data_IF_239013550343
#
_entry.id   IF_239013550343
#
_cell.length_a   1.000
_cell.length_b   1.000
_cell.length_c   1.000
_cell.angle_alpha   90.00
_cell.angle_beta   90.00
_cell.angle_gamma   90.00
#
_symmetry.space_group_name_H-M   'P 1'
#
loop_
_entity.id
_entity.type
_entity.pdbx_description
1 polymer ?
#
# COMPACT_ATOMS: atom_id res chain seq x y z
N UNK A 1 -9.57 12.78 26.36
CA UNK A 1 -9.43 11.60 25.69
C UNK A 1 -9.42 12.63 23.73
N UNK A 2 -8.22 11.77 23.33
CA UNK A 2 -8.27 12.36 22.20
C UNK A 2 -9.45 11.64 21.32
N UNK A 3 -9.66 12.48 20.14
CA UNK A 3 -10.31 11.46 19.05
C UNK A 3 -10.38 10.23 18.23
N UNK A 4 -10.17 9.18 19.11
CA UNK A 4 -9.58 7.94 18.07
C UNK A 4 -10.73 7.39 16.85
N UNK A 5 -9.92 7.63 15.71
CA UNK A 5 -10.81 7.31 14.42
C UNK A 5 -10.90 8.37 13.76
N UNK A 6 -11.39 9.61 14.43
CA UNK A 6 -11.74 10.87 13.79
C UNK A 6 -10.79 11.87 12.92
N UNK A 7 -10.78 11.84 12.01
CA UNK A 7 -10.13 13.40 11.21
C UNK A 7 -10.02 14.74 11.79
N UNK A 8 -9.49 15.67 11.93
CA UNK A 8 -9.25 16.61 11.89
C UNK A 8 -10.59 17.92 11.97
N UNK A 9 -11.05 17.52 10.44
CA UNK A 9 -12.04 18.30 9.68
C UNK A 9 -13.38 17.54 10.10
N UNK A 10 -13.40 16.15 10.53
CA UNK A 10 -14.61 16.21 11.11
C UNK A 10 -14.82 16.45 12.59
N UNK A 11 -13.83 16.36 13.61
CA UNK A 11 -13.61 16.68 14.53
C UNK A 11 -14.20 18.41 14.95
N UNK A 12 -13.41 19.05 14.54
CA UNK A 12 -13.56 20.58 14.42
C UNK A 12 -14.93 20.84 14.41
N UNK A 13 -15.97 20.42 13.43
CA UNK A 13 -16.99 20.68 13.42
C UNK A 13 -18.37 19.95 14.47
N UNK A 14 -17.47 18.92 15.04
CA UNK A 14 -18.14 17.95 16.22
C UNK A 14 -18.40 18.37 17.40
N UNK A 15 -16.86 18.89 17.54
CA UNK A 15 -16.43 19.12 19.01
C UNK A 15 -16.99 19.99 19.85
N UNK A 16 -17.10 19.77 21.13
CA UNK A 16 -17.93 21.02 21.98
C UNK A 16 -16.34 21.69 22.45
N UNK A 17 -15.22 21.13 22.20
CA UNK A 17 -14.52 21.96 22.93
C UNK A 17 -14.09 23.40 22.85
N UNK A 18 -14.63 24.10 21.80
CA UNK A 18 -14.92 25.62 21.41
C UNK A 18 -15.84 26.42 22.22
N UNK A 19 -16.86 25.40 22.53
CA UNK A 19 -17.77 25.81 23.50
C UNK A 19 -18.87 26.71 22.61
N UNK A 20 -18.48 28.14 22.85
CA UNK A 20 -19.25 29.11 21.97
C UNK A 20 -18.45 30.02 21.57
N UNK A 21 -17.04 29.52 21.53
CA UNK A 21 -15.73 30.43 20.46
C UNK A 21 -16.01 29.79 19.19
N UNK A 22 -15.83 30.77 18.43
CA UNK A 22 -15.30 29.98 16.68
C UNK A 22 -14.22 29.45 16.42
N UNK A 23 -15.05 27.89 15.79
CA UNK A 23 -14.30 27.13 15.35
C UNK A 23 -13.43 27.30 14.29
N UNK A 24 -11.95 27.19 15.09
CA UNK A 24 -10.96 27.12 13.46
C UNK A 24 -11.36 26.79 12.17
N UNK A 25 -11.77 27.69 11.05
CA UNK A 25 -11.91 27.67 9.74
C UNK A 25 -10.69 27.14 8.93
N UNK A 26 -11.34 25.60 8.91
CA UNK A 26 -9.83 24.80 7.96
C UNK A 26 -10.34 24.80 6.72
N UNK A 27 -9.29 24.92 5.82
CA UNK A 27 -9.54 24.98 4.37
C UNK A 27 -9.51 23.28 3.74
N UNK A 28 -10.52 22.74 3.35
CA UNK A 28 -10.95 21.65 2.58
C UNK A 28 -10.26 21.46 1.54
N UNK A 29 -9.75 20.40 1.47
CA UNK A 29 -8.83 19.60 -0.02
C UNK A 29 -9.40 18.62 -0.36
N UNK A 30 -9.50 18.15 -1.62
CA UNK A 30 -9.76 16.81 -1.95
C UNK A 30 -9.41 15.38 -1.51
N UNK A 31 -7.99 15.55 -0.80
CA UNK A 31 -7.35 14.57 0.04
C UNK A 31 -8.03 14.60 1.33
N UNK A 32 -8.58 15.71 2.09
CA UNK A 32 -9.58 15.70 3.20
C UNK A 32 -10.86 14.96 3.14
N UNK A 33 -11.19 14.34 2.11
CA UNK A 33 -12.59 13.50 2.14
C UNK A 33 -12.04 12.26 1.81
N UNK A 34 -11.14 11.55 1.87
CA UNK A 34 -11.35 10.24 2.50
C UNK A 34 -12.03 9.34 2.87
N UNK A 35 -12.42 8.98 3.13
CA UNK A 35 -13.65 7.93 3.50
C UNK A 35 -13.25 6.84 4.81
N UNK A 36 -11.89 6.26 4.75
CA UNK A 36 -10.94 5.68 5.26
C UNK A 36 -10.97 6.28 6.90
N UNK A 37 -10.31 6.15 8.13
CA UNK A 37 -10.89 6.33 9.47
C UNK A 37 -9.43 7.15 9.33
N UNK A 38 -8.90 8.07 10.90
CA UNK A 38 -8.01 9.11 10.55
C UNK A 38 -6.73 8.38 11.74
N UNK A 39 -7.10 6.76 12.33
CA UNK A 39 -5.75 6.39 13.36
C UNK A 39 -5.55 4.70 12.42
N UNK A 40 -4.71 4.57 12.22
CA UNK A 40 -3.09 5.75 11.89
C UNK A 40 -3.59 5.89 10.68
N UNK A 41 -2.34 6.71 10.57
CA UNK A 41 -2.41 7.37 9.33
C UNK A 41 -1.72 6.43 8.44
N UNK A 42 -2.70 5.72 7.09
CA UNK A 42 -2.19 4.64 6.12
C UNK A 42 -0.74 5.32 5.51
N UNK A 43 -0.66 6.57 5.30
CA UNK A 43 0.31 6.97 4.55
C UNK A 43 1.77 6.71 5.31
N UNK A 44 1.75 7.53 6.39
CA UNK A 44 2.80 7.09 7.15
C UNK A 44 3.29 5.83 7.36
N UNK A 45 2.26 4.76 7.87
CA UNK A 45 2.43 3.68 8.02
C UNK A 45 3.14 3.03 6.70
N UNK A 46 2.66 3.32 5.13
CA UNK A 46 2.93 2.93 4.21
C UNK A 46 4.26 3.07 3.84
N UNK A 47 4.74 4.41 3.87
CA UNK A 47 6.00 4.82 3.72
C UNK A 47 7.54 4.47 5.11
N UNK A 48 6.46 4.02 6.45
CA UNK A 48 7.77 3.82 6.84
C UNK A 48 8.00 2.19 6.51
N UNK A 49 6.91 1.35 6.51
CA UNK A 49 7.00 -0.07 6.14
C UNK A 49 8.20 -0.31 4.66
N UNK A 50 7.36 0.72 3.72
CA UNK A 50 8.80 0.53 2.93
C UNK A 50 10.16 0.84 2.82
N UNK A 51 10.42 2.08 3.39
CA UNK A 51 11.36 2.56 3.82
C UNK A 51 11.97 1.49 4.38
N UNK A 52 11.66 1.10 5.76
CA UNK A 52 12.16 0.37 6.65
C UNK A 52 13.33 -1.23 5.70
N UNK A 53 12.03 -1.88 5.08
CA UNK A 53 12.53 -3.01 4.30
C UNK A 53 13.30 -2.20 3.00
N UNK A 54 13.38 -1.12 2.45
CA UNK A 54 14.46 -1.00 1.40
C UNK A 54 15.71 -0.45 2.20
N UNK A 55 15.63 0.15 3.67
CA UNK A 55 16.93 0.72 4.12
C UNK A 55 17.37 -1.22 4.72
N UNK A 56 16.96 -1.63 5.42
CA UNK A 56 17.35 -3.11 5.23
C UNK A 56 17.91 -3.83 4.60
N UNK A 57 17.35 -3.51 3.04
CA UNK A 57 17.98 -4.51 2.44
C UNK A 57 19.24 -3.63 2.01
N UNK A 58 19.40 -2.97 1.54
CA UNK A 58 20.49 -1.89 1.35
C UNK A 58 21.61 -2.38 2.01
N UNK A 59 21.66 -2.29 3.53
CA UNK A 59 22.79 -2.83 4.17
C UNK A 59 22.57 -4.03 4.38
N UNK A 60 21.89 -4.80 4.14
CA UNK A 60 22.12 -6.35 3.88
C UNK A 60 22.92 -6.70 2.81
N UNK A 61 22.94 -5.97 1.97
CA UNK A 61 23.73 -6.02 0.03
C UNK A 61 25.01 -5.97 0.85
N UNK A 62 25.42 -4.48 1.50
CA UNK A 62 26.34 -4.25 1.71
C UNK A 62 27.23 -4.52 2.64
N UNK A 63 27.11 -5.11 3.89
CA UNK A 63 27.08 -6.12 4.38
C UNK A 63 27.90 -7.52 3.90
N UNK A 64 26.87 -8.37 2.88
CA UNK A 64 27.15 -9.25 2.14
C UNK A 64 28.74 -9.17 1.40
N UNK A 65 28.51 -7.61 0.55
CA UNK A 65 29.79 -7.48 -0.15
C UNK A 65 31.11 -6.88 0.74
N UNK A 66 31.33 -7.32 2.18
CA UNK A 66 32.03 -6.86 2.99
C UNK A 66 32.75 -5.71 3.46
N UNK A 67 31.71 -4.72 2.76
CA UNK A 67 32.09 -3.00 2.52
C UNK A 67 32.74 -2.48 4.35
N UNK A 68 33.68 -1.80 4.36
CA UNK A 68 34.93 -1.28 5.22
C UNK A 68 33.79 -0.30 6.30
N UNK A 69 34.02 -1.18 7.65
CA UNK A 69 33.25 -0.51 8.59
C UNK A 69 33.02 0.66 8.59
N UNK A 70 33.39 1.84 8.71
CA UNK A 70 33.86 2.68 8.29
C UNK A 70 32.51 3.54 7.58
N UNK A 71 32.49 2.85 5.86
CA UNK A 71 31.85 3.41 5.11
C UNK A 71 30.65 2.63 5.13
N UNK A 72 30.77 1.53 5.66
CA UNK A 72 29.48 0.57 5.76
C UNK A 72 28.70 1.70 7.40
N UNK A 73 28.90 2.23 8.07
CA UNK A 73 28.46 2.81 9.54
C UNK A 73 27.98 4.22 8.75
N UNK A 74 28.88 4.96 7.90
CA UNK A 74 28.00 5.96 7.31
C UNK A 74 26.93 5.93 6.68
N UNK A 75 27.13 4.47 5.20
CA UNK A 75 25.88 4.20 5.00
C UNK A 75 24.90 3.73 5.61
N UNK A 76 24.82 3.52 6.59
CA UNK A 76 24.02 3.39 7.71
C UNK A 76 23.57 4.58 8.41
N UNK A 77 23.93 5.52 8.62
CA UNK A 77 23.24 6.56 9.21
C UNK A 77 22.98 7.71 7.98
N UNK A 78 23.26 7.57 6.91
CA UNK A 78 22.70 8.41 5.81
C UNK A 78 21.32 7.45 5.51
N UNK A 79 21.17 6.23 5.69
CA UNK A 79 19.87 5.57 5.22
C UNK A 79 19.07 5.90 5.91
N UNK A 80 19.33 5.74 7.51
CA UNK A 80 18.15 6.45 8.48
C UNK A 80 17.91 7.58 8.69
N UNK A 81 18.77 8.60 8.32
CA UNK A 81 18.30 10.23 8.45
C UNK A 81 17.39 10.38 7.03
N UNK A 82 17.75 9.70 6.14
CA UNK A 82 17.07 9.98 4.30
C UNK A 82 15.75 8.89 4.94
N UNK A 83 15.58 8.26 5.35
CA UNK A 83 14.05 7.44 6.06
C UNK A 83 13.31 8.53 6.95
N UNK A 84 14.44 8.99 8.01
CA UNK A 84 13.82 9.92 9.19
C UNK A 84 13.06 11.63 8.29
N UNK A 85 13.84 11.72 7.30
CA UNK A 85 13.47 12.71 6.48
C UNK A 85 12.21 12.87 5.71
N UNK A 86 11.85 11.57 4.79
CA UNK A 86 11.29 11.02 4.04
C UNK A 86 9.76 11.11 5.22
N UNK A 87 9.90 10.56 6.27
CA UNK A 87 9.16 10.14 7.54
C UNK A 87 8.53 11.51 7.63
N UNK A 88 9.29 12.69 8.32
CA UNK A 88 9.04 14.01 8.58
C UNK A 88 8.50 14.18 7.75
N UNK A 89 8.46 14.22 6.07
CA UNK A 89 7.57 14.87 4.78
C UNK A 89 6.40 14.64 4.97
N UNK A 90 6.49 13.52 4.90
CA UNK A 90 4.99 12.23 4.90
C UNK A 90 4.09 13.13 6.01
N UNK A 91 4.81 12.73 7.47
CA UNK A 91 3.86 12.91 9.01
C UNK A 91 3.31 14.63 8.49
N UNK A 92 4.25 15.65 8.33
CA UNK A 92 4.09 16.95 8.35
C UNK A 92 3.21 17.35 7.42
N UNK A 93 3.22 16.65 6.07
CA UNK A 93 1.88 17.02 4.93
C UNK A 93 0.78 16.35 5.48
N UNK A 94 0.12 15.16 6.37
CA UNK A 94 -0.74 15.14 6.76
C UNK A 94 -1.41 15.68 7.48
N UNK A 95 -0.70 16.37 8.56
CA UNK A 95 -0.91 17.28 9.95
C UNK A 95 -1.18 18.66 9.02
N UNK A 96 -0.65 19.06 8.40
CA UNK A 96 -0.89 20.52 7.69
C UNK A 96 -1.69 20.38 7.03
N UNK A 97 -2.10 19.75 5.90
CA UNK A 97 -3.73 19.32 5.42
C UNK A 97 -4.77 19.09 6.46
N UNK A 98 -4.80 19.25 7.43
CA UNK A 98 -5.40 18.29 8.56
C UNK A 98 -6.31 17.27 8.42
N UNK A 99 -5.49 16.82 7.67
CA UNK A 99 -5.97 15.32 7.77
C UNK A 99 -5.65 14.29 8.59
N UNK A 100 -4.89 14.48 9.11
CA UNK A 100 -4.96 13.75 10.89
C UNK A 100 -4.39 14.52 11.48
N UNK A 101 -4.22 13.50 13.01
CA UNK A 101 -3.79 14.13 14.49
C UNK A 101 -2.22 14.13 14.21
N UNK A 102 -0.98 14.26 15.08
CA UNK A 102 -0.22 13.98 15.60
C UNK A 102 -0.26 12.55 16.22
N UNK A 103 -0.84 12.20 17.05
CA UNK A 103 -0.41 11.05 17.70
C UNK A 103 -1.31 9.96 16.32
N UNK A 104 -1.98 10.18 15.54
CA UNK A 104 -2.47 9.20 14.47
C UNK A 104 -1.03 9.00 13.51
N UNK A 105 -0.13 10.19 13.00
CA UNK A 105 0.51 9.72 12.17
C UNK A 105 1.87 8.88 12.92
N UNK A 106 2.06 9.26 13.89
CA UNK A 106 3.29 8.46 15.16
C UNK A 106 2.92 7.24 14.84
N UNK A 107 1.61 6.91 15.77
CA UNK A 107 1.13 5.45 15.71
C UNK A 107 1.65 5.00 13.94
N UNK A 108 0.53 5.46 12.89
CA UNK A 108 1.52 5.15 11.64
C UNK A 108 2.72 4.41 11.26
N UNK A 109 3.73 5.20 11.73
CA UNK A 109 5.33 4.97 11.86
C UNK A 109 5.73 3.58 12.67
N UNK A 110 5.31 4.10 13.52
CA UNK A 110 5.26 2.72 14.43
C UNK A 110 4.92 1.15 13.83
N UNK A 111 3.60 0.96 13.67
CA UNK A 111 2.12 0.65 12.47
C UNK A 111 3.35 -0.09 11.83
N UNK A 112 3.76 0.74 10.92
CA UNK A 112 4.65 0.30 9.77
C UNK A 112 5.89 -0.19 9.88
N UNK A 113 6.66 -0.01 10.75
CA UNK A 113 8.18 -1.04 11.40
C UNK A 113 7.56 -1.98 11.93
N UNK A 114 6.85 -2.12 12.51
CA UNK A 114 6.48 -3.31 13.27
C UNK A 114 6.19 -4.03 12.24
N UNK A 115 5.21 -4.05 11.64
CA UNK A 115 4.30 -4.81 10.22
C UNK A 115 5.73 -5.27 9.36
N UNK A 116 7.08 -4.52 9.24
CA UNK A 116 8.44 -4.44 8.57
C UNK A 116 8.24 -5.51 8.86
N UNK A 117 9.04 -5.29 10.07
CA UNK A 117 10.43 -6.21 11.01
C UNK A 117 9.37 -7.92 11.27
N UNK A 118 7.56 -7.94 11.14
CA UNK A 118 7.32 -9.03 11.38
C UNK A 118 7.55 -9.91 10.12
N UNK A 119 7.03 -9.27 8.96
CA UNK A 119 7.34 -10.17 7.74
C UNK A 119 8.71 -9.69 7.26
N UNK A 120 9.63 -9.14 7.47
CA UNK A 120 10.84 -9.78 7.15
C UNK A 120 11.42 -10.78 7.78
N UNK A 121 10.51 -11.47 9.30
CA UNK A 121 11.16 -12.73 9.63
C UNK A 121 10.49 -13.75 9.10
N UNK A 122 9.89 -13.44 8.35
CA UNK A 122 8.64 -14.49 7.85
C UNK A 122 8.84 -15.14 6.84
N UNK A 123 10.11 -15.95 6.46
CA UNK A 123 10.46 -16.71 5.16
C UNK A 123 9.46 -17.36 4.76
N UNK A 124 8.23 -18.00 5.36
CA UNK A 124 7.34 -19.14 4.79
C UNK A 124 6.53 -18.69 3.53
N UNK A 125 6.18 -17.50 3.70
CA UNK A 125 5.67 -16.74 2.11
C UNK A 125 6.03 -17.11 1.19
N UNK A 126 7.68 -17.18 1.02
CA UNK A 126 8.32 -17.41 -0.43
C UNK A 126 8.27 -19.20 -0.73
N UNK A 127 7.77 -20.20 0.05
CA UNK A 127 8.28 -22.21 0.38
C UNK A 127 6.31 -22.42 0.10
N UNK A 128 5.58 -21.60 0.06
CA UNK A 128 4.46 -21.66 0.63
C UNK A 128 3.75 -22.35 -0.77
N UNK A 129 3.04 -23.86 -0.67
CA UNK A 129 2.46 -24.06 -2.16
C UNK A 129 1.38 -23.30 -2.49
N UNK A 130 0.71 -22.99 -3.48
CA UNK A 130 -0.32 -21.92 -4.16
C UNK A 130 -1.92 -22.19 -3.55
N UNK A 131 -1.85 -23.58 -3.32
CA UNK A 131 -3.45 -24.11 -2.58
C UNK A 131 -3.23 -23.92 -1.50
N UNK A 132 -2.24 -23.59 -0.37
CA UNK A 132 -1.86 -22.57 0.78
C UNK A 132 -2.35 -21.30 0.30
N UNK A 133 -1.45 -20.64 -0.34
CA UNK A 133 -1.71 -19.17 -0.53
C UNK A 133 -3.17 -18.60 -1.22
N UNK A 134 -4.01 -19.49 -1.78
CA UNK A 134 -5.17 -19.66 -2.25
C UNK A 134 -5.82 -19.10 -1.02
N UNK A 135 -5.66 -21.06 -0.01
CA UNK A 135 -6.42 -21.42 1.01
C UNK A 135 -6.23 -20.15 2.55
N UNK A 136 -5.14 -19.46 2.39
CA UNK A 136 -5.10 -18.38 3.45
C UNK A 136 -5.27 -16.76 2.90
N UNK A 137 -5.71 -16.45 1.68
CA UNK A 137 -6.38 -15.63 0.96
C UNK A 137 -7.63 -15.66 1.50
N UNK A 138 -8.41 -16.92 1.13
CA UNK A 138 -9.62 -17.51 1.41
C UNK A 138 -10.34 -17.03 2.73
N UNK A 139 -9.41 -17.59 3.57
CA UNK A 139 -9.26 -17.84 4.96
C UNK A 139 -9.32 -16.22 5.29
N UNK A 140 -8.43 -14.91 5.39
CA UNK A 140 -8.29 -13.83 5.56
C UNK A 140 -9.78 -13.11 4.71
N UNK A 141 -10.09 -12.77 3.82
CA UNK A 141 -11.26 -12.28 3.08
C UNK A 141 -12.41 -12.94 3.67
N UNK A 142 -12.71 -14.46 4.34
CA UNK A 142 -14.10 -14.54 5.27
C UNK A 142 -13.77 -14.00 6.23
N UNK A 143 -12.55 -14.08 7.60
CA UNK A 143 -12.67 -13.55 8.31
C UNK A 143 -12.63 -12.18 8.38
N UNK A 144 -12.13 -11.16 7.59
CA UNK A 144 -12.71 -9.99 7.16
C UNK A 144 -13.87 -9.08 7.27
N UNK A 145 -14.66 -10.47 5.84
CA UNK A 145 -16.01 -10.15 5.79
C UNK A 145 -16.90 -10.37 7.30
N UNK A 146 -16.66 -11.53 7.42
CA UNK A 146 -17.17 -11.94 8.90
C UNK A 146 -17.14 -10.69 9.87
N UNK A 147 -16.00 -10.88 10.50
CA UNK A 147 -15.56 -9.51 11.59
C UNK A 147 -16.52 -8.38 10.97
N UNK A 148 -16.76 -7.86 10.09
CA UNK A 148 -17.64 -6.39 9.81
C UNK A 148 -18.81 -6.88 9.83
N UNK A 149 -19.70 -8.51 9.47
CA UNK A 149 -20.74 -8.14 9.45
C UNK A 149 -21.16 -8.76 11.20
N UNK A 150 -19.84 -9.31 12.21
CA UNK A 150 -20.26 -9.09 13.63
C UNK A 150 -20.43 -7.75 14.13
N UNK A 151 -19.54 -7.06 13.78
CA UNK A 151 -19.85 -5.47 14.06
C UNK A 151 -20.40 -5.01 14.06
N UNK A 152 -21.17 -4.98 12.74
CA UNK A 152 -23.04 -4.39 12.39
C UNK A 152 -23.67 -4.68 13.25
N UNK A 153 -23.68 -6.57 12.95
CA UNK A 153 -25.13 -6.74 14.01
C UNK A 153 -24.79 -5.96 15.64
N UNK A 154 -23.35 -6.13 16.26
CA UNK A 154 -23.15 -5.79 17.16
C UNK A 154 -23.48 -3.96 17.52
N UNK A 155 -23.47 -3.79 16.28
CA UNK A 155 -24.68 -2.13 16.26
C UNK A 155 -23.12 -1.27 16.17
N UNK A 156 -22.18 -1.56 15.89
CA UNK A 156 -20.65 -0.78 15.09
C UNK A 156 -20.90 -0.60 13.92
N UNK A 157 -21.12 0.39 13.50
CA UNK A 157 -21.11 0.75 12.21
C UNK A 157 -19.72 0.75 11.74
N UNK A 158 -19.30 0.22 10.72
CA UNK A 158 -17.53 0.47 9.84
C UNK A 158 -18.26 1.37 9.04
N UNK A 159 -18.92 2.11 8.31
CA UNK A 159 -19.31 2.81 7.30
C UNK A 159 -19.90 4.56 7.60
N UNK A 160 -19.84 4.63 9.00
CA UNK A 160 -19.84 5.73 9.89
C UNK A 160 -18.61 6.72 9.43
N UNK A 161 -17.27 6.22 9.16
CA UNK A 161 -16.42 6.73 8.47
C UNK A 161 -16.91 7.41 7.02
N UNK A 162 -17.45 7.07 6.37
CA UNK A 162 -18.41 7.28 4.92
C UNK A 162 -19.64 8.29 5.05
N UNK A 163 -20.09 8.39 6.19
CA UNK A 163 -21.29 9.10 6.43
C UNK A 163 -20.67 10.39 6.89
N UNK A 164 -19.50 10.42 8.03
CA UNK A 164 -18.74 11.36 8.26
C UNK A 164 -18.37 12.42 6.81
N UNK A 165 -17.61 11.63 5.81
CA UNK A 165 -17.16 12.19 4.57
C UNK A 165 -18.48 12.91 4.25
N UNK A 166 -19.47 11.91 3.42
CA UNK A 166 -20.00 12.97 3.18
C UNK A 166 -20.93 14.15 3.93
N UNK A 167 -21.11 14.09 4.83
CA UNK A 167 -21.94 14.73 5.63
C UNK A 167 -20.73 16.34 5.44
N UNK A 168 -19.88 16.06 5.73
CA UNK A 168 -18.41 17.30 5.89
C UNK A 168 -17.66 17.49 4.79
N UNK A 169 -18.17 16.82 4.04
CA UNK A 169 -17.68 16.82 2.24
C UNK A 169 -18.30 18.08 1.96
N UNK A 170 -17.22 19.43 1.31
CA UNK A 170 -18.54 20.52 0.44
C UNK A 170 -18.06 19.97 -1.02
N UNK A 171 -17.60 18.92 -1.27
CA UNK A 171 -17.59 18.76 -2.73
C UNK A 171 -18.21 16.91 -2.54
N UNK A 172 -19.46 16.46 -3.06
CA UNK A 172 -19.35 14.96 -3.13
C UNK A 172 -19.02 14.47 -3.80
N UNK A 173 -18.00 15.35 -5.31
CA UNK A 173 -16.85 14.42 -5.87
C UNK A 173 -15.63 14.26 -5.19
N UNK A 174 -15.25 15.04 -4.23
CA UNK A 174 -13.88 14.34 -3.31
C UNK A 174 -14.33 13.42 -2.65
N UNK A 175 -15.54 12.81 -2.06
CA UNK A 175 -15.79 11.68 -1.40
C UNK A 175 -14.99 10.35 -1.92
N UNK A 176 -14.18 9.62 -1.94
CA UNK A 176 -13.44 8.88 -2.02
C UNK A 176 -13.58 7.49 -1.83
N UNK A 177 -14.65 6.83 -2.64
CA UNK A 177 -15.15 5.17 -2.35
C UNK A 177 -13.96 4.34 -1.90
N UNK A 178 -12.62 4.67 -2.86
CA UNK A 178 -11.45 3.87 -2.99
C UNK A 178 -10.85 3.80 -1.84
N UNK A 179 -11.13 4.70 -1.34
CA UNK A 179 -10.70 4.74 0.40
C UNK A 179 -11.62 4.05 1.29
N UNK A 180 -13.01 3.66 1.41
CA UNK A 180 -13.38 2.91 2.23
C UNK A 180 -12.08 1.60 2.48
N UNK A 181 -12.79 0.88 4.10
CA UNK A 181 -12.48 0.39 4.34
C UNK A 181 -12.70 -0.90 3.54
N UNK A 182 -13.59 -1.47 2.86
CA UNK A 182 -13.92 -2.43 1.87
C UNK A 182 -13.48 -2.58 0.61
N UNK A 183 -13.16 -1.30 0.22
CA UNK A 183 -12.49 -1.09 -1.13
C UNK A 183 -10.96 -1.70 -0.76
N UNK A 184 -10.61 -1.26 0.17
CA UNK A 184 -9.08 -1.48 0.59
C UNK A 184 -8.91 -2.95 0.94
N UNK A 185 -9.90 -3.51 1.75
CA UNK A 185 -9.71 -5.13 1.34
C UNK A 185 -9.69 -5.89 0.31
N UNK A 186 -10.13 -5.29 -0.48
CA UNK A 186 -10.43 -6.16 -1.75
C UNK A 186 -9.12 -6.10 -2.69
N UNK A 187 -8.61 -4.51 -2.02
CA UNK A 187 -7.55 -4.39 -3.21
C UNK A 187 -5.98 -4.85 -2.35
N UNK A 188 -6.00 -5.34 -1.20
CA UNK A 188 -5.36 -6.01 -0.31
C UNK A 188 -5.28 -7.55 -0.80
N UNK A 189 -7.09 -8.19 -1.29
CA UNK A 189 -6.90 -9.69 -1.49
C UNK A 189 -6.69 -10.35 -3.18
N UNK A 190 -6.40 -8.65 -3.92
CA UNK A 190 -6.53 -8.37 -5.17
C UNK A 190 -5.14 -8.80 -5.14
N UNK A 191 -4.07 -8.00 -4.77
CA UNK A 191 -2.84 -7.72 -4.64
C UNK A 191 -1.89 -9.65 -4.02
N UNK A 192 -2.47 -10.37 -2.90
CA UNK A 192 -2.32 -11.42 -2.54
C UNK A 192 -2.54 -12.48 -3.43
N UNK A 193 -3.69 -12.51 -4.44
CA UNK A 193 -4.05 -12.83 -4.98
C UNK A 193 -3.09 -13.11 -6.62
N UNK A 194 -2.62 -11.79 -7.07
CA UNK A 194 -1.86 -11.63 -7.65
C UNK A 194 -0.50 -12.15 -7.86
N UNK A 195 0.19 -12.13 -6.16
CA UNK A 195 1.16 -12.37 -6.26
C UNK A 195 1.67 -13.63 -5.66
N UNK A 196 -0.08 -14.93 -5.88
CA UNK A 196 0.35 -16.10 -5.16
C UNK A 196 0.36 -16.56 -6.57
N UNK A 197 -0.79 -16.17 -7.65
CA UNK A 197 -0.37 -16.57 -9.35
C UNK A 197 0.84 -16.07 -9.69
N UNK A 198 1.46 -15.12 -9.44
CA UNK A 198 3.02 -14.95 -9.72
C UNK A 198 3.88 -15.70 -9.67
N UNK A 199 4.13 -16.05 -8.14
CA UNK A 199 5.40 -17.04 -7.23
C UNK A 199 5.52 -18.55 -7.80
N UNK A 200 4.04 -18.42 -7.97
CA UNK A 200 3.38 -20.39 -8.92
C UNK A 200 3.50 -20.75 -10.38
N UNK A 201 4.03 -19.55 -10.92
CA UNK A 201 3.60 -19.36 -12.42
C UNK A 201 5.21 -20.56 -12.64
N UNK A 202 4.79 -21.60 -13.32
CA UNK A 202 6.14 -22.52 -13.72
C UNK A 202 7.36 -21.59 -14.79
N UNK A 203 7.13 -20.46 -15.05
CA UNK A 203 7.76 -19.45 -15.69
C UNK A 203 8.66 -18.59 -14.40
N UNK A 204 8.17 -18.40 -13.41
CA UNK A 204 9.48 -17.92 -12.40
C UNK A 204 10.29 -18.87 -11.97
N UNK A 205 10.20 -20.11 -12.27
CA UNK A 205 11.05 -20.64 -12.23
C UNK A 205 12.39 -21.20 -12.93
N UNK A 206 11.77 -20.65 -14.19
CA UNK A 206 13.00 -20.80 -15.66
C UNK A 206 13.40 -19.41 -15.50
N UNK A 207 13.42 -18.14 -15.20
CA UNK A 207 13.66 -16.58 -15.00
C UNK A 207 14.86 -16.47 -13.86
N UNK A 208 14.67 -17.37 -13.12
CA UNK A 208 15.76 -17.93 -11.75
C UNK A 208 17.46 -18.21 -12.31
N UNK A 209 17.38 -19.26 -13.36
CA UNK A 209 18.83 -19.80 -13.87
C UNK A 209 19.70 -18.79 -14.55
N UNK A 210 19.17 -17.92 -15.46
CA UNK A 210 20.35 -16.82 -16.43
C UNK A 210 19.88 -15.69 -16.63
N UNK A 211 19.51 -14.58 -15.88
CA UNK A 211 19.10 -13.35 -15.86
C UNK A 211 20.53 -12.37 -15.73
N UNK A 212 20.95 -11.52 -17.04
CA UNK A 212 21.64 -10.32 -17.39
C UNK A 212 21.37 -9.63 -15.89
N UNK A 213 22.19 -8.57 -16.01
CA UNK A 213 21.94 -6.99 -15.29
C UNK A 213 20.96 -6.50 -15.92
N UNK A 214 21.41 -5.90 -17.64
CA UNK A 214 20.52 -5.44 -18.19
C UNK A 214 19.13 -5.57 -18.56
N UNK A 215 18.81 -6.91 -18.52
CA UNK A 215 17.60 -7.69 -18.42
C UNK A 215 16.51 -7.35 -16.91
N UNK A 216 16.84 -7.01 -15.92
CA UNK A 216 16.62 -7.07 -14.72
C UNK A 216 16.26 -5.62 -14.99
N UNK A 217 17.14 -4.75 -15.28
CA UNK A 217 16.82 -3.33 -15.21
C UNK A 217 15.54 -2.82 -16.28
N UNK A 218 15.62 -3.46 -17.32
CA UNK A 218 14.82 -3.40 -18.28
C UNK A 218 13.07 -3.48 -17.46
N UNK A 219 13.34 -4.88 -16.93
CA UNK A 219 12.11 -5.53 -16.71
C UNK A 219 11.63 -4.64 -15.13
N UNK A 220 12.10 -4.04 -14.64
CA UNK A 220 11.86 -3.34 -13.25
C UNK A 220 11.60 -1.90 -13.87
N UNK A 221 11.94 -1.28 -14.69
CA UNK A 221 11.91 0.27 -15.82
C UNK A 221 10.13 -0.45 -16.92
N UNK A 222 9.81 -1.71 -17.38
CA UNK A 222 9.25 -1.53 -17.81
C UNK A 222 7.76 -1.85 -16.98
N UNK A 223 7.94 -2.80 -15.80
CA UNK A 223 7.07 -2.54 -14.56
C UNK A 223 6.30 -1.44 -14.01
N UNK A 224 7.65 -0.68 -14.04
CA UNK A 224 7.28 0.92 -13.22
C UNK A 224 6.30 1.56 -14.20
N UNK A 225 6.71 1.75 -15.43
CA UNK A 225 5.78 2.67 -16.12
C UNK A 225 4.40 2.01 -16.57
N UNK A 226 3.94 0.20 -16.76
CA UNK A 226 3.36 -0.27 -17.02
C UNK A 226 2.40 -0.28 -15.53
N UNK A 227 2.56 -0.12 -14.70
CA UNK A 227 2.03 0.26 -12.82
C UNK A 227 1.58 1.76 -13.20
N UNK A 228 2.27 2.72 -13.15
CA UNK A 228 1.80 3.79 -13.74
C UNK A 228 1.05 4.03 -14.63
N UNK A 229 0.57 3.47 -15.67
CA UNK A 229 -0.52 3.48 -16.86
C UNK A 229 -1.83 3.13 -15.87
N UNK A 230 -1.11 1.79 -14.80
CA UNK A 230 -2.22 1.01 -14.62
C UNK A 230 -3.08 1.99 -13.32
N UNK A 231 -2.34 2.51 -12.48
CA UNK A 231 -2.47 3.70 -11.95
C UNK A 231 -3.53 4.43 -11.96
N UNK A 232 -3.35 5.41 -13.31
CA UNK A 232 -3.89 6.59 -14.41
C UNK A 232 -5.46 5.43 -14.39
N UNK A 233 -5.74 4.37 -13.95
CA UNK A 233 -7.07 3.71 -15.00
C UNK A 233 -8.28 4.04 -13.44
N UNK A 234 -8.72 4.76 -13.61
CA UNK A 234 -9.66 5.41 -12.70
C UNK A 234 -11.34 4.55 -13.08
N UNK A 235 -11.97 4.29 -12.47
CA UNK A 235 -13.18 3.26 -12.73
C UNK A 235 -14.18 4.31 -12.37
N UNK A 236 -15.71 4.17 -13.08
CA UNK A 236 -16.76 4.92 -12.59
C UNK A 236 -17.47 4.32 -11.33
N UNK A 237 -17.84 5.20 -10.35
CA UNK A 237 -18.31 4.56 -9.00
C UNK A 237 -19.92 4.71 -8.77
N UNK A 238 -20.62 4.86 -9.93
CA UNK A 238 -21.79 4.64 -10.34
C UNK A 238 -22.39 3.40 -9.62
N UNK A 239 -21.57 2.26 -10.38
CA UNK A 239 -22.19 1.18 -9.79
C UNK A 239 -21.24 0.44 -8.99
N UNK A 240 -21.54 0.47 -7.58
CA UNK A 240 -20.49 -0.18 -6.21
C UNK A 240 -19.84 -2.19 -6.70
N UNK A 241 -20.98 -2.27 -7.47
CA UNK A 241 -20.25 -3.29 -7.79
C UNK A 241 -19.35 -3.78 -8.44
N UNK A 242 -20.07 -3.19 -10.11
CA UNK A 242 -18.58 -2.92 -10.92
C UNK A 242 -17.31 -2.63 -10.28
N UNK A 243 -17.28 -1.15 -9.71
CA UNK A 243 -15.94 -0.86 -8.98
C UNK A 243 -15.28 -1.79 -8.16
N UNK A 244 -15.83 -2.41 -7.27
CA UNK A 244 -15.44 -3.32 -6.35
C UNK A 244 -14.43 -4.24 -7.32
N UNK A 245 -15.04 -4.98 -8.02
CA UNK A 245 -14.61 -6.07 -9.16
C UNK A 245 -13.48 -5.63 -10.00
N UNK A 246 -13.59 -4.42 -10.22
CA UNK A 246 -12.43 -3.78 -11.45
C UNK A 246 -11.57 -3.49 -10.34
N UNK A 247 -11.77 -2.87 -9.34
CA UNK A 247 -10.28 -2.38 -8.17
C UNK A 247 -9.51 -3.61 -7.46
N UNK A 248 -10.55 -4.74 -7.61
CA UNK A 248 -10.10 -6.34 -6.83
C UNK A 248 -8.95 -6.58 -8.28
N UNK A 249 -9.77 -6.71 -9.99
CA UNK A 249 -8.57 -7.20 -10.98
C UNK A 249 -7.39 -6.31 -10.86
N UNK A 250 -7.85 -4.72 -11.09
CA UNK A 250 -6.81 -3.56 -11.37
C UNK A 250 -5.69 -4.07 -10.00
N UNK A 251 -5.90 -4.62 -8.85
CA UNK A 251 -4.78 -5.39 -7.73
C UNK A 251 -4.12 -6.37 -8.02
N UNK A 252 -4.39 -7.00 -8.44
CA UNK A 252 -4.46 -8.38 -9.02
C UNK A 252 -3.57 -8.44 -10.41
N UNK A 253 -3.70 -7.42 -10.52
CA UNK A 253 -2.97 -7.46 -12.01
C UNK A 253 -1.35 -6.11 -11.93
N UNK A 254 -1.27 -5.53 -10.93
CA UNK A 254 -0.78 -4.76 -10.42
C UNK A 254 0.55 -5.89 -9.81
N UNK A 255 0.13 -7.00 -9.65
CA UNK A 255 1.46 -7.79 -8.79
C UNK A 255 1.72 -8.58 -9.83
N UNK A 256 0.68 -9.13 -10.75
CA UNK A 256 1.22 -10.22 -11.93
C UNK A 256 1.77 -9.69 -13.32
N UNK A 257 1.67 -8.38 -13.45
CA UNK A 257 2.64 -7.11 -14.12
C UNK A 257 4.14 -7.63 -13.63
N UNK A 258 4.71 -7.11 -12.62
CA UNK A 258 6.03 -7.21 -12.36
C UNK A 258 6.70 -8.62 -12.52
N UNK A 259 5.87 -9.65 -11.58
CA UNK A 259 5.98 -10.89 -11.47
C UNK A 259 5.92 -11.93 -12.27
N UNK A 260 5.27 -11.52 -13.59
CA UNK A 260 5.29 -12.54 -14.52
C UNK A 260 4.96 -11.81 -16.28
N UNK A 261 4.45 -10.95 -16.19
CA UNK A 261 3.85 -10.48 -17.46
C UNK A 261 5.20 -10.00 -18.13
N UNK A 262 5.83 -9.11 -17.75
CA UNK A 262 6.90 -8.16 -17.85
C UNK A 262 8.31 -9.08 -18.00
N UNK A 263 8.55 -9.97 -17.03
CA UNK A 263 9.58 -10.80 -17.35
C UNK A 263 9.11 -11.89 -18.60
N UNK A 264 8.23 -12.35 -18.75
CA UNK A 264 8.24 -13.39 -20.13
C UNK A 264 7.84 -12.53 -21.34
N UNK A 265 7.44 -11.38 -21.20
CA UNK A 265 7.25 -10.57 -22.52
C UNK A 265 8.77 -10.50 -22.91
N UNK A 266 9.72 -9.94 -21.82
CA UNK A 266 11.16 -9.44 -22.41
C UNK A 266 11.66 -10.32 -22.69
N UNK A 267 11.60 -11.88 -22.54
CA UNK A 267 12.14 -13.01 -22.66
C UNK A 267 11.88 -13.28 -24.21
N UNK A 268 10.65 -13.54 -24.17
CA UNK A 268 10.43 -14.27 -25.53
C UNK A 268 11.07 -12.92 -26.29
N UNK A 269 11.12 -11.74 -26.73
CA UNK A 269 11.20 -10.94 -27.10
C UNK A 269 13.25 -10.98 -27.29
N UNK A 270 13.49 -11.15 -26.56
CA UNK A 270 15.14 -11.93 -26.48
C UNK A 270 15.20 -12.61 -27.45
N UNK A 271 14.61 -13.87 -26.91
CA UNK A 271 14.64 -15.31 -28.25
C UNK A 271 14.63 -14.90 -29.50
N UNK A 272 13.26 -14.17 -29.68
CA UNK A 272 13.05 -14.17 -31.60
C UNK A 272 14.56 -13.49 -32.01
N UNK A 273 15.02 -11.88 -31.17
CA UNK A 273 16.35 -11.51 -31.67
C UNK A 273 17.06 -12.76 -31.24
N UNK A 274 17.58 -13.48 -30.87
CA UNK A 274 18.61 -14.33 -30.73
C UNK A 274 18.46 -15.24 -31.96
N UNK A 275 17.56 -15.99 -32.26
CA UNK A 275 16.74 -16.31 -33.52
C UNK A 275 17.40 -16.17 -34.82
N UNK A 276 17.06 -14.30 -35.25
CA UNK A 276 16.73 -13.93 -35.98
C UNK A 276 18.73 -13.84 -36.25
N UNK A 277 19.26 -13.59 -35.48
CA UNK A 277 20.67 -13.27 -35.71
C UNK A 277 21.64 -14.63 -35.51
N UNK A 278 21.12 -15.37 -35.94
CA UNK A 278 21.49 -17.14 -35.90
C UNK A 278 21.17 -17.24 -37.36
N UNK A 279 20.12 -17.24 -37.91
CA UNK A 279 19.51 -17.43 -39.86
C UNK A 279 20.73 -16.27 -40.53
#
# INVERSE_FOLDING_TARGET
MGPFGERPYWWVHETKFYGNESAPALRQLSITCETGPGSPSGHAMGSAAVGYVMVIAVLSIAAQRKTPALLYWLLKMVLWMLLGLVELLVCMSRVYVAAHFPHQVICGVISGIIVAEIFSRQKWIYITSLQKYFSITLFLLVFAVGFYVLLKVVGVDLLWTLEKAQKWCVNPAWVNMDTTPFASLLRNMGTLFGLGLGLHSPLHTQHKKSTSNPFKMGSIAISLVLLQLLDFLTFPSDNHTIFYILSFTKSAVALLVPTILVPRVLFLFLQEKKVEKTS
#
